data_IF_127552846708
#
_entry.id   IF_127552846708
#
_cell.length_a   1.000
_cell.length_b   1.000
_cell.length_c   1.000
_cell.angle_alpha   90.00
_cell.angle_beta   90.00
_cell.angle_gamma   90.00
#
_symmetry.space_group_name_H-M   'P 1'
#
loop_
_entity.id
_entity.type
_entity.pdbx_description
1 polymer ?
#
# COMPACT_ATOMS: atom_id res chain seq x y z
N UNK A 1 -29.16 -12.72 9.35
CA UNK A 1 -29.22 -12.60 7.80
C UNK A 1 -28.82 -11.46 7.42
N UNK A 2 -27.80 -11.66 6.14
CA UNK A 2 -27.10 -10.29 5.57
C UNK A 2 -28.66 -9.60 4.67
N UNK A 3 -28.32 -7.99 5.06
CA UNK A 3 -29.90 -7.55 4.57
C UNK A 3 -29.66 -7.55 3.02
N UNK A 4 -29.04 -7.52 2.32
CA UNK A 4 -28.41 -7.85 0.83
C UNK A 4 -27.31 -9.03 0.88
N UNK A 5 -27.51 -9.97 -0.37
CA UNK A 5 -26.48 -11.05 -1.28
C UNK A 5 -25.59 -10.02 -2.07
N UNK A 6 -25.76 -8.92 -2.81
CA UNK A 6 -25.09 -8.37 -3.57
C UNK A 6 -23.62 -7.43 -2.53
N UNK A 7 -22.64 -7.53 -3.68
CA UNK A 7 -21.35 -6.62 -2.91
C UNK A 7 -21.81 -4.64 -2.25
N UNK A 8 -21.68 -4.91 -1.41
CA UNK A 8 -21.43 -3.83 -1.11
C UNK A 8 -21.21 -2.42 -1.92
N UNK A 9 -21.57 -1.06 -1.89
CA UNK A 9 -21.16 -0.16 -2.98
C UNK A 9 -19.68 0.59 -1.53
N UNK A 10 -19.10 1.41 -2.47
CA UNK A 10 -18.18 1.86 -1.77
C UNK A 10 -18.81 3.07 -0.61
N UNK A 11 -19.62 3.49 -0.78
CA UNK A 11 -20.17 4.36 0.60
C UNK A 11 -20.96 3.67 1.80
N UNK A 12 -21.44 2.35 1.27
CA UNK A 12 -22.17 1.23 2.45
C UNK A 12 -20.33 0.87 2.74
N UNK A 13 -20.02 0.18 2.21
CA UNK A 13 -18.58 -0.35 3.09
C UNK A 13 -17.88 0.52 3.73
N UNK A 14 -17.87 1.98 3.27
CA UNK A 14 -16.78 2.89 4.46
C UNK A 14 -17.41 3.08 5.51
N UNK A 15 -19.23 3.40 5.60
CA UNK A 15 -19.64 3.24 6.60
C UNK A 15 -20.38 2.26 7.59
N UNK A 16 -20.34 0.96 7.58
CA UNK A 16 -20.44 -0.53 8.13
C UNK A 16 -19.61 -0.80 8.15
N UNK A 17 -18.07 -0.78 7.53
CA UNK A 17 -17.19 -1.50 7.96
C UNK A 17 -15.50 -0.77 7.99
N UNK A 18 -15.35 0.07 7.24
CA UNK A 18 -13.83 0.86 7.54
C UNK A 18 -13.80 2.08 8.46
N UNK A 19 -15.26 2.92 9.05
CA UNK A 19 -15.63 3.51 9.58
C UNK A 19 -15.15 3.10 11.13
N UNK A 20 -16.37 2.09 10.90
CA UNK A 20 -16.36 1.43 12.40
C UNK A 20 -15.35 0.76 12.61
N UNK A 21 -14.53 0.44 12.23
CA UNK A 21 -14.17 -1.03 12.83
C UNK A 21 -12.09 -0.19 12.21
N UNK A 22 -11.72 0.04 11.57
CA UNK A 22 -10.31 0.97 11.21
C UNK A 22 -10.13 2.09 11.91
N UNK A 23 -9.29 2.41 12.88
CA UNK A 23 -8.96 3.50 13.37
C UNK A 23 -7.83 4.48 12.71
N UNK A 24 -7.93 5.70 12.57
CA UNK A 24 -7.71 6.97 11.99
C UNK A 24 -6.24 6.52 11.11
N UNK A 25 -5.82 6.12 12.69
CA UNK A 25 -4.03 6.07 12.19
C UNK A 25 -3.85 4.72 11.37
N UNK A 26 -4.39 3.61 11.62
CA UNK A 26 -4.53 2.17 11.62
C UNK A 26 -4.68 2.21 9.77
N UNK A 27 -5.57 2.86 9.63
CA UNK A 27 -5.75 3.46 8.25
C UNK A 27 -4.85 3.88 7.23
N UNK A 28 -4.55 4.97 7.99
CA UNK A 28 -2.76 5.85 6.95
C UNK A 28 -2.04 5.29 6.40
N UNK A 29 -1.55 4.07 7.83
CA UNK A 29 -0.60 3.48 7.97
C UNK A 29 -1.06 2.49 6.85
N UNK A 30 -2.43 1.80 6.44
CA UNK A 30 -2.38 0.82 5.46
C UNK A 30 -2.44 1.53 4.22
N UNK A 31 -2.82 2.64 3.95
CA UNK A 31 -2.82 3.63 2.61
C UNK A 31 -1.32 4.09 2.00
N UNK A 32 -0.33 4.10 3.09
CA UNK A 32 0.88 4.52 2.88
C UNK A 32 1.56 2.80 2.88
N UNK A 33 2.24 2.80 1.51
CA UNK A 33 2.53 1.13 0.94
C UNK A 33 4.10 1.14 1.14
N UNK A 34 4.57 2.03 1.82
CA UNK A 34 5.80 1.90 2.77
C UNK A 34 5.77 1.51 3.92
N UNK A 35 5.10 2.52 4.79
CA UNK A 35 4.84 2.44 6.04
C UNK A 35 3.56 0.57 6.35
N UNK A 36 3.14 0.17 5.47
CA UNK A 36 2.92 -1.08 5.64
C UNK A 36 3.92 -1.83 5.32
N UNK A 37 4.84 -2.04 4.45
CA UNK A 37 6.04 -2.85 3.96
C UNK A 37 6.49 -2.87 5.31
N UNK A 38 6.72 -1.88 5.52
CA UNK A 38 8.26 -1.86 7.31
C UNK A 38 7.38 -2.42 8.37
N UNK A 39 6.02 -2.08 8.70
CA UNK A 39 4.95 -2.85 9.55
C UNK A 39 5.10 -4.70 9.20
N UNK A 40 4.93 -4.62 8.18
CA UNK A 40 4.96 -6.38 7.70
C UNK A 40 6.13 -7.08 7.86
N UNK A 41 7.48 -6.49 7.64
CA UNK A 41 8.38 -6.66 8.30
C UNK A 41 8.67 -6.93 9.71
N UNK A 42 8.50 -5.93 10.33
CA UNK A 42 8.74 -5.77 12.07
C UNK A 42 7.65 -7.13 12.49
N UNK A 43 6.69 -7.15 11.47
CA UNK A 43 5.65 -8.64 12.06
C UNK A 43 6.37 -9.87 11.50
N UNK A 44 7.37 -10.06 10.81
CA UNK A 44 7.59 -10.95 10.27
C UNK A 44 7.06 -11.56 9.15
N UNK A 45 6.02 -10.93 8.31
CA UNK A 45 5.54 -11.09 7.47
C UNK A 45 6.00 -10.96 5.93
N UNK A 46 5.96 -11.63 5.26
CA UNK A 46 7.04 -11.37 4.08
C UNK A 46 6.53 -10.53 2.81
N UNK A 47 7.09 -9.87 2.29
CA UNK A 47 6.94 -9.06 0.98
C UNK A 47 8.01 -8.93 0.39
N UNK A 48 7.55 -8.56 -1.21
CA UNK A 48 8.46 -8.60 -1.98
C UNK A 48 9.22 -7.45 -1.70
N UNK A 49 10.72 -7.75 -2.49
CA UNK A 49 11.90 -6.55 -2.00
C UNK A 49 12.01 -5.63 -2.10
N UNK A 50 11.96 -4.26 -2.35
CA UNK A 50 11.91 -3.35 -2.23
C UNK A 50 13.08 -2.08 -2.95
N UNK A 51 13.44 -2.54 -4.37
CA UNK A 51 13.75 -1.98 -5.16
C UNK A 51 15.10 -1.26 -5.17
N UNK A 52 14.36 0.16 -5.19
CA UNK A 52 14.55 1.33 -4.90
C UNK A 52 13.23 2.29 -4.66
N UNK A 53 14.00 3.01 -3.69
CA UNK A 53 13.16 4.30 -3.29
C UNK A 53 13.29 5.53 -3.71
N UNK A 54 12.16 6.79 -4.62
CA UNK A 54 12.82 7.91 -4.91
C UNK A 54 11.83 9.22 -4.59
N UNK A 55 12.21 9.76 -3.74
CA UNK A 55 11.63 10.79 -3.01
C UNK A 55 11.53 12.21 -3.80
N UNK A 56 12.43 12.47 -4.76
CA UNK A 56 12.66 13.29 -5.99
C UNK A 56 12.71 12.78 -7.04
N UNK A 57 12.14 13.39 -8.27
CA UNK A 57 12.28 13.08 -9.55
C UNK A 57 13.80 12.90 -10.09
N UNK A 58 14.57 14.36 -9.33
CA UNK A 58 16.24 13.98 -9.85
C UNK A 58 16.71 12.59 -9.80
N UNK A 59 17.03 11.74 -8.40
CA UNK A 59 17.04 10.90 -7.95
C UNK A 59 16.49 9.35 -8.85
N UNK A 60 15.71 9.73 -9.22
CA UNK A 60 14.84 9.04 -10.51
C UNK A 60 15.82 9.10 -11.77
N UNK A 61 16.13 10.15 -11.95
CA UNK A 61 17.22 10.74 -13.64
C UNK A 61 18.41 10.08 -13.46
N UNK A 62 18.81 10.21 -12.38
CA UNK A 62 20.17 9.77 -12.14
C UNK A 62 20.32 8.04 -11.57
N UNK A 63 18.85 7.31 -11.57
CA UNK A 63 19.41 5.79 -11.28
C UNK A 63 19.59 5.28 -12.44
N UNK A 64 20.65 4.71 -12.01
CA UNK A 64 21.40 3.61 -12.83
C UNK A 64 19.77 2.35 -13.07
N UNK A 65 19.23 2.44 -14.36
CA UNK A 65 18.46 1.64 -14.32
C UNK A 65 18.16 -0.04 -15.12
N UNK A 66 19.72 -0.06 -15.00
CA UNK A 66 20.47 -1.54 -16.13
C UNK A 66 20.80 -2.63 -14.71
N UNK A 67 20.73 -1.70 -12.91
CA UNK A 67 20.76 -2.67 -12.03
C UNK A 67 19.95 -3.52 -11.82
N UNK A 68 18.44 -3.09 -12.50
CA UNK A 68 17.10 -3.49 -11.95
C UNK A 68 16.74 -5.04 -13.07
N UNK A 69 16.54 -6.20 -12.17
CA UNK A 69 15.71 -7.09 -12.99
C UNK A 69 15.13 -7.34 -13.90
N UNK A 70 15.24 -7.96 -14.76
CA UNK A 70 14.16 -7.86 -16.24
C UNK A 70 12.35 -7.20 -16.13
N UNK A 71 11.95 -8.05 -14.82
CA UNK A 71 10.50 -6.99 -14.60
C UNK A 71 10.63 -6.89 -13.43
N UNK A 72 9.99 -5.37 -13.31
CA UNK A 72 9.79 -4.77 -11.74
C UNK A 72 8.48 -3.83 -11.94
N UNK A 73 7.71 -3.52 -11.25
CA UNK A 73 6.69 -2.45 -11.21
C UNK A 73 7.39 -1.43 -10.42
N UNK A 74 6.69 -0.39 -10.80
CA UNK A 74 7.22 1.31 -10.62
C UNK A 74 5.71 1.98 -9.94
N UNK A 75 5.56 2.34 -9.19
CA UNK A 75 4.32 2.97 -8.58
C UNK A 75 4.71 4.33 -7.35
N UNK A 76 3.77 5.18 -7.63
CA UNK A 76 3.87 6.24 -6.87
C UNK A 76 3.82 5.83 -5.11
N UNK A 77 4.61 6.21 -4.20
CA UNK A 77 4.09 6.35 -2.90
C UNK A 77 3.13 6.94 -2.57
N UNK A 78 2.19 6.65 -1.56
CA UNK A 78 0.87 7.53 -1.63
C UNK A 78 -0.20 7.27 -2.81
#
# INVERSE_FOLDING_TARGET
MPVSKQPLGINARNFLFLKRYNKPRAKRVADDKLMTKELFLECGIPVPTLLAKFTHLAKARSFDWTTLPRSFVLKPAH
#
